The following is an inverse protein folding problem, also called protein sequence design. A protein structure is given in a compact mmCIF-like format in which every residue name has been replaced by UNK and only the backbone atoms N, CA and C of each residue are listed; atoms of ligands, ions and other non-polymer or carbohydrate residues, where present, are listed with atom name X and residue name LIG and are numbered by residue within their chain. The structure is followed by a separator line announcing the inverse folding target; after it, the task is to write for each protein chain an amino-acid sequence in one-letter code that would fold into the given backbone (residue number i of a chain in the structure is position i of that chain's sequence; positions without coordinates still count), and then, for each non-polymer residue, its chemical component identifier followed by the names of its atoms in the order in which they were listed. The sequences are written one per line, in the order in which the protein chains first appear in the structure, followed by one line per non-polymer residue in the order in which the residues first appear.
data_IF_199328518156
#
_entry.id   IF_199328518156
#
_cell.length_a   1.000
_cell.length_b   1.000
_cell.length_c   1.000
_cell.angle_alpha   90.00
_cell.angle_beta   90.00
_cell.angle_gamma   90.00
#
_symmetry.space_group_name_H-M   'P 1'
#
loop_
_entity.id
_entity.type
_entity.pdbx_description
1 polymer ?
#
# COMPACT_ATOMS: atom_id res chain seq x y z
N UNK A 1 -1.09 8.72 8.11
CA UNK A 1 -0.30 9.06 6.57
C UNK A 1 1.11 9.28 6.76
N UNK A 2 1.37 7.87 5.77
CA UNK A 2 2.90 8.31 5.52
C UNK A 2 3.32 8.78 4.50
N UNK A 3 3.74 9.47 5.13
CA UNK A 3 4.95 10.21 3.83
C UNK A 3 5.06 9.57 2.84
N UNK A 4 5.14 8.68 1.78
CA UNK A 4 5.73 8.75 1.10
C UNK A 4 7.28 9.54 0.09
N UNK A 5 8.11 8.87 0.97
CA UNK A 5 9.51 9.94 -0.05
C UNK A 5 9.27 10.18 -1.25
N UNK A 6 8.78 11.43 -1.49
CA UNK A 6 9.34 11.80 -3.16
C UNK A 6 10.18 11.30 -4.00
N UNK A 7 10.23 10.53 -4.78
CA UNK A 7 11.64 10.07 -5.60
C UNK A 7 12.06 10.73 -5.70
N UNK A 8 13.20 11.02 -5.93
CA UNK A 8 14.42 12.06 -5.98
C UNK A 8 14.26 12.39 -8.13
N UNK A 9 13.93 10.52 -8.30
CA UNK A 9 14.09 10.51 -9.89
C UNK A 9 12.57 11.71 -10.91
N UNK A 10 11.65 11.81 -9.94
CA UNK A 10 10.78 12.89 -10.14
C UNK A 10 10.90 13.93 -10.68
N UNK A 11 11.89 14.93 -9.91
CA UNK A 11 12.72 15.96 -10.60
C UNK A 11 13.45 15.94 -12.12
N UNK A 12 13.70 15.03 -12.30
CA UNK A 12 14.53 14.17 -13.54
C UNK A 12 13.47 13.60 -14.59
N UNK A 13 12.43 13.72 -14.50
CA UNK A 13 11.29 13.39 -14.88
C UNK A 13 10.88 14.65 -16.08
N UNK A 14 10.62 14.67 -17.11
CA UNK A 14 9.78 16.72 -18.11
C UNK A 14 8.58 16.20 -17.93
N UNK A 15 8.51 14.88 -18.22
CA UNK A 15 6.45 14.39 -18.00
C UNK A 15 6.19 15.01 -16.86
N UNK A 16 6.56 14.91 -15.41
CA UNK A 16 6.38 15.24 -13.92
C UNK A 16 6.26 16.47 -14.08
N UNK A 17 7.37 17.85 -14.53
CA UNK A 17 6.91 18.89 -14.34
C UNK A 17 5.86 19.81 -15.58
N UNK A 18 6.11 18.90 -16.67
CA UNK A 18 5.28 19.45 -17.64
C UNK A 18 3.66 19.24 -16.66
N UNK A 19 3.20 18.04 -16.40
CA UNK A 19 1.94 18.03 -15.45
C UNK A 19 1.78 18.45 -14.33
N UNK A 20 2.48 18.76 -13.76
CA UNK A 20 3.08 19.88 -12.26
C UNK A 20 2.72 21.71 -12.98
N UNK A 21 2.68 21.95 -14.00
CA UNK A 21 2.36 23.13 -14.82
C UNK A 21 1.33 23.28 -15.44
N UNK A 22 0.81 22.48 -15.75
CA UNK A 22 -0.63 22.22 -15.92
C UNK A 22 -1.67 22.44 -15.02
N UNK A 23 -1.42 21.09 -14.49
CA UNK A 23 -2.28 21.19 -12.74
C UNK A 23 -2.20 23.14 -12.56
N UNK A 24 -1.03 23.57 -12.23
CA UNK A 24 -0.47 25.11 -12.12
C UNK A 24 -1.67 25.92 -12.70
N UNK A 25 -1.50 25.98 -13.91
CA UNK A 25 -2.62 26.50 -14.80
C UNK A 25 -3.90 26.13 -14.60
N UNK A 26 -4.26 25.07 -14.53
CA UNK A 26 -5.75 24.54 -14.46
C UNK A 26 -5.69 25.14 -13.33
N UNK A 27 -5.46 25.17 -11.94
CA UNK A 27 -5.64 25.64 -10.62
C UNK A 27 -5.46 27.45 -10.64
N UNK A 28 -5.19 28.29 -11.20
CA UNK A 28 -5.36 29.74 -11.91
C UNK A 28 -6.36 30.09 -12.58
N UNK A 29 -6.30 29.39 -14.31
CA UNK A 29 -6.93 29.82 -14.98
C UNK A 29 -8.72 28.91 -14.68
N UNK A 30 -8.87 27.97 -14.15
CA UNK A 30 -10.11 27.14 -14.10
C UNK A 30 -10.87 27.85 -13.49
N UNK A 31 -10.84 28.75 -12.02
CA UNK A 31 -11.43 29.97 -11.63
C UNK A 31 -11.91 30.86 -12.43
N UNK A 32 -10.63 31.39 -12.89
CA UNK A 32 -10.97 32.23 -14.44
C UNK A 32 -11.68 32.30 -15.91
N UNK A 33 -11.76 30.78 -15.69
CA UNK A 33 -13.00 30.25 -16.95
C UNK A 33 -14.32 29.88 -16.43
N UNK A 34 -14.04 29.90 -15.21
CA UNK A 34 -15.49 29.52 -14.09
C UNK A 34 -15.58 30.70 -13.81
N UNK A 35 -15.27 31.90 -13.71
CA UNK A 35 -15.86 33.11 -13.58
C UNK A 35 -16.69 33.42 -14.46
N UNK A 36 -15.53 33.57 -15.97
CA UNK A 36 -15.74 33.48 -17.57
C UNK A 36 -17.67 32.67 -17.82
N UNK A 37 -18.03 31.83 -17.36
CA UNK A 37 -18.83 31.06 -17.53
C UNK A 37 -19.09 29.61 -18.66
N UNK A 38 -17.01 29.48 -18.82
CA UNK A 38 -17.42 28.44 -19.89
C UNK A 38 -16.89 26.92 -18.72
N UNK A 39 -17.25 26.97 -17.60
CA UNK A 39 -17.43 25.76 -16.78
C UNK A 39 -18.50 25.68 -16.19
N UNK A 40 -19.55 24.43 -15.78
CA UNK A 40 -20.25 23.89 -15.47
C UNK A 40 -20.33 23.97 -13.86
N UNK A 41 -21.09 24.75 -12.79
CA UNK A 41 -21.17 24.75 -12.03
C UNK A 41 -21.28 22.88 -11.60
N UNK A 42 -20.89 22.78 -10.38
CA UNK A 42 -20.98 21.53 -9.56
C UNK A 42 -22.08 21.41 -9.15
N UNK A 43 -22.94 20.26 -9.49
CA UNK A 43 -24.36 20.15 -8.39
C UNK A 43 -24.92 20.58 -7.21
N UNK A 44 -25.58 21.03 -6.88
CA UNK A 44 -26.61 21.26 -5.63
C UNK A 44 -27.20 20.45 -4.46
N UNK A 45 -27.13 19.16 -5.36
CA UNK A 45 -27.90 18.12 -4.33
C UNK A 45 -27.49 17.72 -3.35
N UNK A 46 -27.66 18.78 -2.38
CA UNK A 46 -26.86 18.73 -0.81
C UNK A 46 -27.83 19.10 0.08
N UNK A 47 -28.39 20.02 0.01
CA UNK A 47 -29.46 20.58 0.82
C UNK A 47 -30.58 19.46 1.85
N UNK A 48 -30.02 18.47 2.51
CA UNK A 48 -31.71 18.50 3.62
C UNK A 48 -31.66 19.43 4.36
N UNK A 49 -32.52 19.51 4.59
CA UNK A 49 -33.14 20.74 5.68
C UNK A 49 -33.37 20.13 7.04
N UNK A 50 -31.68 20.00 7.34
CA UNK A 50 -31.09 20.49 8.37
C UNK A 50 -31.48 20.93 9.63
N UNK A 51 -33.09 20.79 10.44
CA UNK A 51 -33.21 21.63 11.85
C UNK A 51 -32.00 21.82 12.68
N UNK A 52 -31.87 22.81 13.25
CA UNK A 52 -31.00 23.44 14.60
C UNK A 52 -30.94 22.63 15.45
N UNK A 53 -32.06 21.99 15.96
CA UNK A 53 -32.59 20.37 16.94
C UNK A 53 -31.47 19.60 16.47
N UNK A 54 -31.30 18.99 15.04
CA UNK A 54 -30.46 17.72 14.50
C UNK A 54 -29.17 17.51 14.62
N UNK A 55 -28.58 19.16 14.92
CA UNK A 55 -26.98 19.89 14.80
C UNK A 55 -26.73 19.95 16.43
N UNK A 56 -27.41 20.14 17.50
CA UNK A 56 -27.44 20.59 18.28
C UNK A 56 -27.79 18.91 19.41
N UNK A 57 -28.32 18.34 19.15
CA UNK A 57 -28.31 16.53 19.21
C UNK A 57 -26.94 15.87 18.64
N UNK A 58 -27.11 15.98 17.24
CA UNK A 58 -25.55 15.23 16.68
C UNK A 58 -23.98 16.17 17.37
N UNK A 59 -24.42 17.21 17.98
CA UNK A 59 -23.02 17.82 18.56
C UNK A 59 -23.00 17.09 20.07
N UNK A 60 -24.26 17.21 20.87
CA UNK A 60 -24.28 16.65 22.27
C UNK A 60 -23.47 15.04 21.74
N UNK A 61 -24.51 14.10 21.05
CA UNK A 61 -24.01 13.25 20.90
C UNK A 61 -22.12 12.28 20.74
N UNK A 62 -21.64 13.76 19.85
CA UNK A 62 -20.31 13.66 19.22
C UNK A 62 -19.53 14.52 20.74
N UNK A 63 -20.04 15.26 21.48
CA UNK A 63 -19.08 15.49 22.43
C UNK A 63 -19.05 14.50 23.60
N UNK A 64 -20.15 13.79 23.50
CA UNK A 64 -20.55 12.42 24.66
C UNK A 64 -19.65 11.41 24.27
N UNK A 65 -19.65 10.87 22.69
CA UNK A 65 -18.69 9.93 22.61
C UNK A 65 -16.97 10.10 22.35
N UNK A 66 -16.84 11.46 21.98
CA UNK A 66 -15.40 12.50 22.20
C UNK A 66 -15.16 12.52 23.56
N UNK A 67 -15.87 12.85 24.76
CA UNK A 67 -15.49 12.36 25.79
C UNK A 67 -15.11 11.17 26.67
N UNK A 68 -16.06 10.23 25.96
CA UNK A 68 -15.49 8.53 26.38
C UNK A 68 -14.08 8.04 25.87
N UNK A 69 -13.86 8.79 24.28
CA UNK A 69 -12.50 8.09 23.70
C UNK A 69 -11.31 8.78 24.28
N UNK A 70 -11.78 10.09 24.59
CA UNK A 70 -10.41 11.04 25.33
C UNK A 70 -9.86 10.72 26.28
N UNK A 71 -10.72 9.97 27.12
CA UNK A 71 -10.39 9.35 28.01
C UNK A 71 -9.98 7.64 27.73
N UNK A 72 -10.23 7.20 27.25
CA UNK A 72 -9.52 5.90 26.56
C UNK A 72 -8.07 6.11 25.72
N UNK A 73 -8.21 7.18 24.88
CA UNK A 73 -6.49 7.17 24.15
C UNK A 73 -5.77 7.99 25.36
N UNK A 74 -6.12 8.23 26.04
CA UNK A 74 -5.11 9.33 26.98
C UNK A 74 -4.42 8.01 28.42
N UNK A 75 -5.04 7.23 28.75
CA UNK A 75 -4.02 6.05 29.56
C UNK A 75 -4.22 4.58 28.49
N UNK A 76 -2.90 3.87 28.69
CA UNK A 76 -2.96 2.91 28.10
C UNK A 76 -3.64 2.06 28.55
N UNK A 77 -4.31 1.14 27.67
CA UNK A 77 -5.09 0.48 27.73
C UNK A 77 -3.92 -1.31 28.87
N UNK A 78 -5.22 -1.81 29.69
CA UNK A 78 -4.48 -2.51 30.82
C UNK A 78 -3.64 -3.70 30.22
N UNK A 79 -4.18 -4.52 28.86
CA UNK A 79 -3.71 -5.07 27.79
C UNK A 79 -2.45 -4.41 26.84
N UNK A 80 -2.53 -3.29 26.88
CA UNK A 80 -1.25 -2.45 25.97
C UNK A 80 -0.22 -2.44 27.40
N UNK A 81 -0.46 -2.24 28.51
CA UNK A 81 0.26 -2.02 29.56
C UNK A 81 1.02 -3.09 29.69
N UNK A 82 0.51 -4.86 29.92
CA UNK A 82 1.21 -5.73 29.80
C UNK A 82 1.83 -5.94 28.68
N UNK A 83 1.19 -5.29 27.32
CA UNK A 83 2.20 -5.38 26.24
C UNK A 83 3.85 -5.24 26.16
N UNK A 84 3.20 -3.27 26.53
CA UNK A 84 4.32 -2.90 26.46
C UNK A 84 5.55 -3.02 27.70
N UNK A 85 5.06 -3.71 28.82
CA UNK A 85 5.73 -4.64 30.04
C UNK A 85 6.93 -5.60 29.57
N UNK A 86 6.07 -6.22 28.42
CA UNK A 86 6.43 -7.18 28.03
C UNK A 86 7.71 -7.18 27.31
N UNK A 87 7.31 -6.09 26.57
CA UNK A 87 8.58 -5.94 24.84
C UNK A 87 9.68 -5.13 26.00
N UNK A 88 9.25 -4.13 26.75
CA UNK A 88 10.25 -3.25 27.37
C UNK A 88 11.54 -4.10 28.08
N UNK A 89 12.78 -3.52 27.63
CA UNK A 89 13.61 -3.96 28.15
C UNK A 89 13.84 -3.81 30.09
N UNK A 90 15.09 -4.49 30.56
CA UNK A 90 15.03 -4.23 32.02
C UNK A 90 14.77 -2.71 32.40
N UNK A 91 15.54 -1.63 31.93
CA UNK A 91 15.48 -0.47 32.29
C UNK A 91 14.00 0.34 32.20
N UNK A 92 13.35 0.00 31.10
CA UNK A 92 12.09 0.55 30.49
C UNK A 92 11.24 -0.28 31.77
N UNK A 93 11.37 -0.93 31.65
CA UNK A 93 10.50 -2.04 33.26
C UNK A 93 10.09 -1.14 34.16
N UNK A 94 11.36 -1.15 34.88
CA UNK A 94 11.46 -0.27 36.22
C UNK A 94 11.07 0.88 36.02
N UNK A 95 10.61 1.70 34.70
CA UNK A 95 10.07 3.06 34.74
C UNK A 95 8.62 3.61 34.07
N UNK A 96 8.13 2.15 34.05
CA UNK A 96 6.38 2.16 33.60
C UNK A 96 5.60 2.14 34.84
N UNK A 97 4.63 2.51 34.90
CA UNK A 97 3.30 3.45 35.43
C UNK A 97 2.31 1.35 35.26
N UNK A 98 2.09 0.81 35.85
CA UNK A 98 1.48 -0.64 36.44
C UNK A 98 0.19 -0.32 37.09
N UNK A 99 -0.35 1.00 37.50
CA UNK A 99 -1.57 1.48 38.18
C UNK A 99 -2.67 1.29 37.69
N UNK A 100 -2.71 1.09 36.21
CA UNK A 100 -4.05 0.39 35.60
C UNK A 100 -4.29 -0.85 35.92
N UNK A 101 -3.12 -1.74 36.54
CA UNK A 101 -3.45 -3.29 36.99
C UNK A 101 -3.63 -2.90 38.19
N UNK A 102 -4.91 -4.39 38.51
CA UNK A 102 -4.77 -4.48 40.02
C UNK A 102 -3.65 -5.16 40.28
N UNK A 103 -4.11 -5.65 41.87
CA UNK A 103 -2.94 -5.71 42.15
C UNK A 103 -2.35 -7.24 42.23
N UNK A 104 -3.06 -8.37 41.71
CA UNK A 104 -2.91 -9.89 41.38
C UNK A 104 -2.47 -9.96 40.23
N UNK A 105 -3.25 -9.08 38.76
CA UNK A 105 -2.68 -9.11 38.33
C UNK A 105 -0.88 -8.12 38.06
N UNK A 106 -0.73 -7.24 38.53
CA UNK A 106 0.70 -6.52 39.00
C UNK A 106 1.56 -7.97 39.04
N UNK A 107 0.96 -8.20 40.62
CA UNK A 107 2.25 -9.64 40.83
C UNK A 107 2.13 -10.47 39.83
N UNK A 108 0.99 -11.32 39.17
CA UNK A 108 1.22 -12.16 37.99
C UNK A 108 2.52 -11.59 37.13
N UNK A 109 1.78 -10.58 36.59
CA UNK A 109 2.86 -9.89 35.29
C UNK A 109 4.44 -9.72 35.95
N UNK A 110 5.07 -9.20 37.37
CA UNK A 110 6.00 -9.47 37.65
C UNK A 110 6.55 -10.93 38.34
N UNK A 111 5.87 -11.91 38.03
CA UNK A 111 5.78 -13.14 38.44
C UNK A 111 6.59 -14.08 37.37
N UNK A 112 6.45 -13.04 36.24
CA UNK A 112 6.12 -14.40 34.65
C UNK A 112 7.83 -14.16 34.29
N UNK A 113 8.44 -15.62 33.92
CA UNK A 113 10.23 -16.12 33.36
C UNK A 113 10.03 -14.81 32.46
N UNK A 114 11.23 -14.48 31.92
CA UNK A 114 11.84 -14.28 31.12
C UNK A 114 11.43 -14.52 29.21
N UNK A 115 10.92 -15.59 29.31
CA UNK A 115 10.41 -16.30 28.20
C UNK A 115 8.78 -15.83 28.22
N UNK A 116 8.14 -15.95 28.90
CA UNK A 116 6.93 -15.47 28.95
C UNK A 116 6.65 -14.56 28.59
N UNK A 117 7.54 -13.22 29.01
CA UNK A 117 7.44 -12.24 28.79
C UNK A 117 7.87 -11.90 27.46
N UNK A 118 8.72 -12.36 26.78
CA UNK A 118 9.11 -12.56 25.44
C UNK A 118 7.74 -12.91 24.77
N UNK A 119 7.25 -14.15 25.00
CA UNK A 119 5.70 -14.40 24.25
C UNK A 119 4.89 -13.42 24.36
N UNK A 120 4.44 -12.72 25.36
CA UNK A 120 3.47 -11.70 25.46
C UNK A 120 4.10 -10.43 24.90
N UNK A 121 5.08 -10.20 24.88
CA UNK A 121 5.51 -9.13 23.88
C UNK A 121 5.30 -9.18 22.08
N UNK A 122 5.42 -10.03 21.80
CA UNK A 122 5.65 -10.66 20.38
C UNK A 122 3.69 -11.08 19.97
N UNK A 123 3.15 -11.19 21.35
CA UNK A 123 1.88 -11.29 21.06
C UNK A 123 0.90 -10.14 20.78
N UNK A 124 -0.65 -10.54 20.01
CA UNK A 124 -1.59 -9.04 19.80
C UNK A 124 -1.93 -8.83 21.45
N UNK A 125 -2.24 -7.22 21.30
CA UNK A 125 -3.06 -6.98 22.86
C UNK A 125 -4.04 -7.44 22.80
N UNK A 126 -4.98 -7.99 21.81
CA UNK A 126 -6.32 -8.71 22.15
C UNK A 126 -5.74 -10.54 22.72
N UNK A 127 -4.61 -10.95 22.19
CA UNK A 127 -4.15 -12.05 23.21
C UNK A 127 -3.55 -11.18 24.70
N UNK A 128 -2.62 -10.21 25.32
CA UNK A 128 -2.56 -9.48 26.51
C UNK A 128 -3.63 -9.79 27.51
N UNK A 129 -4.66 -9.09 26.89
CA UNK A 129 -6.16 -9.48 27.62
C UNK A 129 -6.72 -10.15 27.93
N UNK A 130 -6.68 -11.69 27.33
CA UNK A 130 -7.34 -13.01 27.40
C UNK A 130 -6.16 -13.75 28.20
N UNK A 131 -4.81 -13.25 28.49
CA UNK A 131 -3.79 -13.55 29.13
C UNK A 131 -3.97 -12.96 30.69
N UNK A 132 -4.35 -11.74 30.53
CA UNK A 132 -4.72 -10.92 31.79
C UNK A 132 -5.71 -11.27 32.34
N UNK A 133 -7.16 -11.81 31.79
CA UNK A 133 -8.13 -12.49 32.00
C UNK A 133 -8.13 -13.67 32.92
N UNK A 134 -7.55 -14.18 32.17
CA UNK A 134 -7.02 -15.89 32.56
C UNK A 134 -5.87 -15.99 33.75
N UNK A 135 -5.20 -14.69 33.80
CA UNK A 135 -3.82 -15.02 34.92
C UNK A 135 -3.07 -16.23 34.25
N UNK A 136 -2.84 -16.05 33.08
CA UNK A 136 -1.82 -17.09 32.11
C UNK A 136 -1.37 -16.72 31.01
N UNK A 137 -0.43 -17.30 30.54
CA UNK A 137 0.50 -17.05 29.43
C UNK A 137 -0.49 -17.66 28.32
N UNK A 138 -0.91 -16.61 27.27
CA UNK A 138 -1.80 -17.55 26.04
C UNK A 138 -1.84 -16.80 24.82
N UNK A 139 -0.65 -16.83 24.29
CA UNK A 139 0.11 -15.98 23.40
C UNK A 139 -0.56 -16.17 22.26
N UNK A 140 -1.18 -15.16 21.30
CA UNK A 140 -1.53 -15.09 19.96
C UNK A 140 -1.23 -14.42 19.03
N UNK A 141 -0.38 -14.85 17.68
CA UNK A 141 0.28 -13.76 17.32
C UNK A 141 -0.38 -13.33 15.95
N UNK A 142 0.01 -12.18 15.45
CA UNK A 142 -0.68 -11.63 14.16
C UNK A 142 -0.61 -12.59 12.83
N UNK A 143 -1.59 -12.98 12.66
CA UNK A 143 -1.49 -13.74 11.49
C UNK A 143 -0.98 -13.18 10.16
N UNK A 144 0.04 -13.73 9.73
CA UNK A 144 0.85 -13.10 8.59
C UNK A 144 -0.28 -13.01 7.71
N UNK A 145 -0.45 -11.52 7.33
CA UNK A 145 -1.40 -11.88 6.00
C UNK A 145 -0.75 -12.34 4.67
N UNK A 146 -2.14 -13.20 4.25
CA UNK A 146 -1.60 -14.09 3.16
C UNK A 146 -1.26 -13.14 2.05
N UNK A 147 0.02 -13.43 1.52
CA UNK A 147 0.47 -12.79 0.33
C UNK A 147 -0.21 -12.71 -1.09
N UNK A 148 -1.06 -11.76 -0.65
CA UNK A 148 -1.81 -11.52 -2.20
C UNK A 148 -1.22 -10.99 -3.21
N UNK A 149 -0.10 -11.10 -3.41
CA UNK A 149 1.01 -11.07 -4.26
C UNK A 149 1.26 -12.53 -5.18
N UNK A 150 0.01 -12.91 -6.03
CA UNK A 150 0.59 -13.79 -6.39
C UNK A 150 1.96 -13.32 -7.12
N UNK A 151 3.13 -13.91 -7.30
CA UNK A 151 4.27 -13.77 -7.42
C UNK A 151 3.72 -13.85 -9.01
N UNK A 152 3.86 -13.13 -9.77
CA UNK A 152 3.87 -12.94 -11.14
C UNK A 152 4.70 -14.08 -11.83
N UNK A 153 4.24 -15.51 -11.95
CA UNK A 153 5.01 -16.93 -12.34
C UNK A 153 4.81 -16.27 -14.00
N UNK A 154 6.29 -15.59 -14.25
CA UNK A 154 6.32 -15.67 -15.62
C UNK A 154 6.16 -16.68 -16.00
N UNK A 155 5.25 -16.56 -17.33
CA UNK A 155 4.12 -17.59 -17.81
C UNK A 155 5.22 -18.45 -18.55
N UNK A 156 6.18 -19.48 -18.36
CA UNK A 156 6.86 -20.10 -19.05
C UNK A 156 6.15 -20.27 -20.65
N UNK A 157 6.85 -20.15 -21.84
CA UNK A 157 5.86 -20.27 -22.83
C UNK A 157 5.91 -21.67 -23.45
N UNK A 158 4.56 -22.04 -23.97
CA UNK A 158 4.49 -23.37 -24.13
C UNK A 158 5.73 -23.82 -25.60
N UNK A 159 5.74 -24.94 -25.81
CA UNK A 159 6.61 -25.34 -26.61
C UNK A 159 6.05 -25.13 -28.14
N UNK A 160 4.73 -25.22 -28.59
CA UNK A 160 4.28 -24.80 -29.37
C UNK A 160 3.97 -23.04 -29.66
N UNK A 161 3.83 -22.71 -28.55
CA UNK A 161 4.41 -20.86 -28.91
C UNK A 161 5.93 -20.74 -29.14
N UNK A 162 6.58 -21.26 -28.73
CA UNK A 162 8.33 -20.92 -29.32
C UNK A 162 8.24 -21.40 -30.62
N UNK A 163 7.62 -22.37 -31.11
CA UNK A 163 7.56 -23.01 -32.46
C UNK A 163 6.78 -22.42 -33.17
N UNK A 164 6.04 -21.54 -32.98
CA UNK A 164 5.09 -20.27 -33.75
C UNK A 164 5.95 -19.29 -34.33
N UNK A 165 6.46 -18.81 -33.01
CA UNK A 165 7.36 -17.84 -32.50
C UNK A 165 8.51 -17.62 -33.60
N UNK A 166 9.49 -18.72 -33.75
CA UNK A 166 10.65 -19.38 -34.38
C UNK A 166 10.18 -19.26 -35.95
N UNK A 167 8.80 -19.50 -36.41
CA UNK A 167 8.11 -19.86 -38.00
C UNK A 167 8.12 -18.57 -37.97
N UNK A 168 7.26 -17.43 -37.71
CA UNK A 168 7.32 -16.01 -37.62
C UNK A 168 8.65 -15.72 -37.78
N UNK A 169 9.69 -15.68 -37.13
CA UNK A 169 10.90 -14.95 -36.75
C UNK A 169 11.35 -15.58 -38.43
N UNK A 170 11.50 -16.76 -38.97
CA UNK A 170 12.26 -16.74 -40.19
C UNK A 170 10.89 -16.60 -41.19
N UNK A 171 9.76 -16.27 -41.21
CA UNK A 171 9.54 -15.76 -42.40
C UNK A 171 9.58 -14.49 -42.34
N UNK A 172 9.81 -13.83 -41.58
CA UNK A 172 10.16 -12.21 -41.48
C UNK A 172 11.84 -12.05 -42.06
N UNK A 173 12.52 -12.79 -41.83
CA UNK A 173 13.62 -12.82 -41.98
C UNK A 173 13.97 -13.71 -43.85
N UNK A 174 12.87 -14.17 -44.31
CA UNK A 174 12.91 -14.61 -45.45
C UNK A 174 12.29 -13.45 -46.42
N UNK A 175 11.39 -12.64 -45.73
CA UNK A 175 10.58 -11.56 -45.92
C UNK A 175 11.95 -10.66 -46.61
N UNK A 176 12.41 -9.82 -45.68
CA UNK A 176 13.87 -9.19 -45.12
C UNK A 176 14.99 -9.82 -46.67
N UNK A 177 15.64 -10.50 -46.43
CA UNK A 177 16.13 -11.02 -47.88
C UNK A 177 15.96 -11.00 -48.83
N UNK A 178 14.82 -11.84 -49.14
CA UNK A 178 13.59 -11.32 -50.47
C UNK A 178 13.91 -9.67 -51.12
N UNK A 179 13.49 -9.34 -49.96
CA UNK A 179 13.56 -7.57 -50.46
C UNK A 179 14.76 -6.77 -50.70
N UNK A 180 16.20 -7.57 -50.15
CA UNK A 180 17.42 -7.18 -50.07
C UNK A 180 17.79 -7.69 -51.74
N UNK A 181 17.27 -8.96 -51.76
CA UNK A 181 17.84 -9.93 -53.29
C UNK A 181 16.85 -9.11 -54.55
N UNK A 182 15.97 -8.60 -54.53
CA UNK A 182 14.69 -8.30 -55.45
C UNK A 182 14.34 -6.99 -55.36
N UNK A 183 15.18 -6.01 -56.33
CA UNK A 183 14.10 -4.72 -55.99
C UNK A 183 13.13 -4.27 -56.70
N UNK A 184 12.66 -4.98 -57.33
CA UNK A 184 11.12 -5.19 -57.52
C UNK A 184 11.20 -6.68 -58.09
N UNK A 185 9.49 -7.04 -58.02
CA UNK A 185 9.28 -8.72 -58.61
C UNK A 185 9.63 -9.06 -60.20
N UNK A 186 11.03 -9.97 -60.20
CA UNK A 186 11.29 -10.44 -61.06
C UNK A 186 13.04 -9.60 -61.44
N UNK A 187 13.43 -8.86 -60.85
CA UNK A 187 14.63 -7.47 -60.99
C UNK A 187 15.25 -7.53 -59.81
N UNK A 188 16.67 -8.14 -60.41
CA UNK A 188 17.49 -9.02 -59.06
C UNK A 188 18.25 -7.88 -58.97
N UNK A 189 18.59 -7.83 -57.45
CA UNK A 189 19.27 -6.42 -56.73
C UNK A 189 21.01 -6.83 -57.32
N UNK A 190 21.70 -5.70 -57.99
CA UNK A 190 22.83 -6.47 -58.40
C UNK A 190 24.07 -6.22 -57.49
N UNK A 191 23.84 -5.27 -56.36
CA UNK A 191 24.98 -5.39 -54.88
C UNK A 191 23.69 -5.92 -53.69
N UNK A 192 23.46 -6.92 -53.10
CA UNK A 192 22.74 -7.52 -52.19
C UNK A 192 24.10 -7.78 -50.96
N UNK A 193 23.59 -7.41 -49.67
CA UNK A 193 24.68 -7.25 -48.17
C UNK A 193 24.74 -8.95 -48.10
N UNK A 194 23.51 -10.05 -48.50
CA UNK A 194 23.17 -11.34 -48.17
C UNK A 194 23.38 -12.31 -49.91
N UNK A 195 24.73 -12.83 -50.27
CA UNK A 195 24.64 -13.90 -51.34
C UNK A 195 23.91 -15.51 -50.89
N UNK A 196 22.91 -15.94 -51.27
CA UNK A 196 22.67 -16.82 -50.95
C UNK A 196 23.53 -17.79 -51.15
N UNK A 197 24.55 -18.61 -50.48
CA UNK A 197 25.95 -19.87 -50.50
C UNK A 197 24.41 -21.00 -50.68
N UNK A 198 24.96 -21.00 -52.34
CA UNK A 198 24.04 -22.71 -52.98
C UNK A 198 24.79 -23.15 -52.44
N UNK A 199 24.67 -24.34 -51.56
CA UNK A 199 24.99 -25.56 -50.90
C UNK A 199 24.66 -26.43 -52.50
N UNK A 200 25.78 -26.53 -53.21
CA UNK A 200 26.11 -27.53 -54.54
C UNK A 200 26.59 -28.90 -53.73
#
# INVERSE_FOLDING_TARGET
MEKKKKSWMSLLNPLEWLNAAFQLLAAVCGPLLRWLGMLTPPSTDGFENIQKSDVDDAKQLAEQQEAAVDTLVREMSPAEVVRAYASADFAGRASMDLRVLDLAQQDWLLGLSKEDLDKLGMSTTSACARSLEAMQVRPAYPKVAAETKTAEIYTIPTEEEVEEAKRQHISALYRQVQRELWLAPGVPNLNPKHTPATLH
#
